data_IF_742144163960
#
_entry.id   IF_742144163960
#
_cell.length_a   1.000
_cell.length_b   1.000
_cell.length_c   1.000
_cell.angle_alpha   90.00
_cell.angle_beta   90.00
_cell.angle_gamma   90.00
#
_symmetry.space_group_name_H-M   'P 1'
#
loop_
_entity.id
_entity.type
_entity.pdbx_description
1 polymer ?
#
# COMPACT_ATOMS: atom_id res chain seq x y z
N UNK A 1 -1.19 -24.64 6.60
CA UNK A 1 0.18 -23.55 6.71
C UNK A 1 1.42 -23.80 6.57
N UNK A 2 1.71 -25.37 6.74
CA UNK A 2 2.72 -26.09 6.89
C UNK A 2 3.20 -26.84 5.65
N UNK A 3 2.47 -26.53 4.80
CA UNK A 3 2.56 -27.13 3.27
C UNK A 3 3.08 -26.58 2.10
N UNK A 4 3.41 -25.11 2.18
CA UNK A 4 4.10 -23.46 1.80
C UNK A 4 5.18 -23.84 1.48
N UNK A 5 6.17 -24.94 2.15
CA UNK A 5 7.71 -24.63 2.25
C UNK A 5 8.63 -23.66 2.57
N UNK A 6 7.86 -23.00 3.78
CA UNK A 6 8.08 -22.28 4.33
C UNK A 6 8.27 -20.38 3.59
N UNK A 7 7.25 -20.38 2.54
CA UNK A 7 7.50 -18.94 1.91
C UNK A 7 6.23 -18.16 2.50
N UNK A 8 6.50 -16.65 2.25
CA UNK A 8 5.45 -15.34 2.72
C UNK A 8 4.08 -15.84 1.86
N UNK A 9 3.22 -15.94 2.81
CA UNK A 9 1.68 -16.22 1.85
C UNK A 9 1.20 -14.52 2.42
N UNK A 10 0.46 -13.86 1.42
CA UNK A 10 -0.45 -12.78 2.08
C UNK A 10 -1.48 -12.72 1.07
N UNK A 11 -2.66 -12.17 1.79
CA UNK A 11 -3.89 -12.33 1.40
C UNK A 11 -4.54 -10.60 1.05
N UNK A 12 -4.43 -10.06 -0.29
CA UNK A 12 -4.86 -9.06 -1.16
C UNK A 12 -6.37 -9.17 -1.86
N UNK A 13 -7.39 -8.20 -1.21
CA UNK A 13 -8.25 -7.60 -1.74
C UNK A 13 -8.08 -7.18 -3.43
N UNK A 14 -8.79 -8.19 -4.43
CA UNK A 14 -8.78 -7.55 -6.04
C UNK A 14 -10.43 -6.24 -5.92
N UNK A 15 -9.11 -5.22 -5.56
CA UNK A 15 -10.21 -3.86 -5.93
C UNK A 15 -9.83 -3.52 -7.21
N UNK A 16 -11.20 -2.81 -8.11
CA UNK A 16 -11.83 -2.24 -9.14
C UNK A 16 -11.09 -0.85 -9.26
N UNK A 17 -10.11 -0.08 -9.62
CA UNK A 17 -9.88 1.49 -10.28
C UNK A 17 -10.72 1.65 -10.92
N UNK A 18 -11.40 2.62 -11.50
CA UNK A 18 -11.94 3.33 -12.32
C UNK A 18 -10.67 4.31 -12.90
N UNK A 19 -10.93 4.59 -13.82
CA UNK A 19 -10.25 5.80 -14.11
C UNK A 19 -10.83 7.37 -13.55
N UNK A 20 -10.31 8.21 -13.72
CA UNK A 20 -10.42 9.74 -13.18
C UNK A 20 -10.99 10.28 -14.38
N UNK A 21 -12.19 10.52 -13.74
CA UNK A 21 -13.45 11.50 -15.24
C UNK A 21 -12.46 12.75 -15.78
N UNK A 22 -12.08 12.27 -16.79
CA UNK A 22 -11.29 13.50 -17.88
C UNK A 22 -12.77 14.86 -18.02
N UNK A 23 -11.71 15.51 -18.34
CA UNK A 23 -12.52 17.23 -19.08
C UNK A 23 -12.28 17.26 -20.76
N UNK A 24 -12.84 17.39 -21.37
CA UNK A 24 -12.92 17.50 -23.00
C UNK A 24 -13.18 16.66 -24.10
N UNK A 25 -12.88 16.54 -24.70
CA UNK A 25 -12.75 14.98 -25.69
C UNK A 25 -12.63 13.82 -25.59
N UNK A 26 -11.71 13.94 -24.36
CA UNK A 26 -11.98 12.70 -24.20
C UNK A 26 -12.41 11.99 -22.70
N UNK A 27 -13.82 12.65 -22.67
CA UNK A 27 -14.57 12.84 -21.50
C UNK A 27 -15.67 11.35 -21.72
N UNK A 28 -15.44 10.41 -20.90
CA UNK A 28 -16.43 9.38 -21.09
C UNK A 28 -17.60 9.64 -20.60
N UNK A 29 -19.04 9.45 -20.65
CA UNK A 29 -20.31 10.20 -20.35
C UNK A 29 -20.48 8.86 -19.05
N UNK A 30 -20.31 9.32 -17.73
CA UNK A 30 -20.25 8.16 -16.52
C UNK A 30 -22.01 8.81 -16.30
N UNK A 31 -22.65 7.45 -16.04
CA UNK A 31 -24.13 7.54 -15.80
C UNK A 31 -24.19 8.00 -14.44
N UNK A 32 -23.19 7.51 -13.16
CA UNK A 32 -23.45 7.33 -12.07
C UNK A 32 -21.74 8.15 -11.86
N UNK A 33 -21.87 8.63 -10.72
CA UNK A 33 -20.62 9.45 -9.98
C UNK A 33 -19.81 8.81 -9.47
N UNK A 34 -18.37 8.49 -9.59
CA UNK A 34 -17.33 7.83 -9.43
C UNK A 34 -17.10 7.82 -7.90
N UNK A 35 -16.84 6.28 -6.98
CA UNK A 35 -17.19 6.21 -5.79
C UNK A 35 -15.68 6.53 -5.45
N UNK A 36 -15.60 7.14 -4.06
CA UNK A 36 -14.16 7.48 -3.65
C UNK A 36 -13.21 6.57 -3.36
N UNK A 37 -13.81 4.92 -3.36
CA UNK A 37 -13.36 3.77 -2.91
C UNK A 37 -12.65 3.14 -4.21
N UNK A 38 -13.45 3.52 -4.84
CA UNK A 38 -12.58 2.86 -6.52
C UNK A 38 -11.45 3.93 -7.05
N UNK A 39 -11.17 4.83 -6.38
CA UNK A 39 -10.29 5.76 -6.51
C UNK A 39 -8.81 5.00 -6.47
N UNK A 40 -7.70 5.42 -7.35
CA UNK A 40 -6.01 4.79 -7.38
C UNK A 40 -5.39 4.79 -6.35
N UNK A 41 -5.65 6.29 -5.97
CA UNK A 41 -5.17 6.67 -4.33
C UNK A 41 -5.97 5.54 -3.03
N UNK A 42 -7.07 6.21 -3.16
CA UNK A 42 -7.82 4.55 -1.94
C UNK A 42 -7.79 3.09 -2.05
N UNK A 43 -7.81 2.87 -3.35
CA UNK A 43 -7.28 1.25 -3.80
C UNK A 43 -5.98 1.21 -3.31
N UNK A 44 -4.82 1.78 -3.50
CA UNK A 44 -3.50 1.66 -3.31
C UNK A 44 -3.70 1.63 -1.66
N UNK A 45 -4.07 2.41 -1.09
CA UNK A 45 -4.30 2.58 0.44
C UNK A 45 -4.45 1.38 1.38
N UNK A 46 -5.93 0.57 0.50
CA UNK A 46 -5.99 -0.26 0.96
C UNK A 46 -5.73 -1.43 1.01
N UNK A 47 -4.84 -1.66 -0.13
CA UNK A 47 -3.44 -2.62 -0.28
C UNK A 47 -2.57 -2.59 0.60
N UNK A 48 -2.11 -1.24 1.16
CA UNK A 48 -1.36 -1.65 2.50
C UNK A 48 -1.72 -2.09 3.36
N UNK A 49 -3.17 -1.45 3.51
CA UNK A 49 -3.37 -2.56 4.97
C UNK A 49 -3.66 -3.86 4.56
N UNK A 50 -4.29 -4.73 3.49
CA UNK A 50 -4.19 -5.68 3.75
C UNK A 50 -2.79 -6.19 3.54
N UNK A 51 -1.51 -5.79 3.33
CA UNK A 51 -0.78 -6.74 2.74
C UNK A 51 0.11 -6.57 4.42
N UNK A 52 -0.08 -5.60 5.32
CA UNK A 52 0.53 -5.70 6.49
C UNK A 52 -0.10 -5.82 7.71
N UNK A 53 -1.17 -6.90 7.40
CA UNK A 53 -2.01 -7.13 8.29
C UNK A 53 -1.21 -8.43 8.72
N UNK A 54 -1.13 -8.48 10.82
CA UNK A 54 -1.56 -8.34 11.56
C UNK A 54 -1.01 -7.01 11.99
N UNK A 55 -0.68 -6.06 11.47
CA UNK A 55 0.40 -4.80 12.23
C UNK A 55 -0.74 -3.63 11.34
N UNK A 56 -0.79 -3.01 12.04
CA UNK A 56 -1.69 -1.83 12.04
C UNK A 56 -0.67 -0.84 11.29
N UNK A 57 -0.92 0.40 10.44
CA UNK A 57 -0.48 1.35 10.02
C UNK A 57 -0.61 2.63 11.06
N UNK A 58 0.28 3.15 11.69
CA UNK A 58 0.03 4.03 12.59
C UNK A 58 0.38 5.41 11.63
N UNK A 59 1.35 5.17 10.55
CA UNK A 59 1.50 6.94 10.22
C UNK A 59 2.09 6.10 8.62
N UNK A 60 2.35 7.44 7.98
CA UNK A 60 2.70 7.25 6.29
C UNK A 60 3.48 8.67 5.99
N UNK A 61 4.21 8.75 5.61
CA UNK A 61 5.28 10.11 5.31
C UNK A 61 5.88 9.73 3.64
N UNK A 62 5.66 10.12 2.86
CA UNK A 62 6.27 10.25 1.55
C UNK A 62 7.67 11.03 1.50
N UNK A 63 8.64 10.63 1.44
CA UNK A 63 10.11 11.38 0.91
C UNK A 63 9.92 11.43 -0.45
N UNK A 64 9.81 12.94 -0.69
CA UNK A 64 10.21 13.22 -2.30
C UNK A 64 11.88 13.75 -2.77
N UNK A 65 12.61 12.44 -3.44
CA UNK A 65 14.22 12.64 -3.49
C UNK A 65 14.41 14.04 -4.89
N UNK A 66 15.68 14.64 -4.66
CA UNK A 66 16.13 15.72 -5.49
C UNK A 66 15.94 15.20 -6.99
N UNK A 67 15.85 14.22 -7.48
CA UNK A 67 15.13 13.16 -8.60
C UNK A 67 14.06 13.37 -8.95
N UNK A 68 13.14 14.00 -8.16
CA UNK A 68 11.81 13.70 -8.42
C UNK A 68 11.43 12.34 -8.10
N UNK A 69 12.15 11.40 -7.72
CA UNK A 69 11.48 9.38 -7.36
C UNK A 69 10.68 10.07 -5.67
N UNK A 70 9.46 9.31 -5.79
CA UNK A 70 8.87 9.18 -4.41
C UNK A 70 9.00 8.08 -3.68
N UNK A 71 9.46 8.16 -2.23
CA UNK A 71 9.59 6.92 -1.83
C UNK A 71 8.84 6.93 -0.70
N UNK A 72 7.74 5.98 -0.56
CA UNK A 72 6.55 6.07 0.70
C UNK A 72 7.17 5.33 1.89
N UNK A 73 7.46 6.27 3.19
CA UNK A 73 7.34 5.05 4.53
C UNK A 73 6.90 5.16 5.20
N UNK A 74 6.10 3.86 5.95
CA UNK A 74 4.73 3.46 6.12
C UNK A 74 5.29 3.04 7.71
N UNK A 75 4.63 3.91 8.59
CA UNK A 75 5.09 3.34 10.00
C UNK A 75 4.47 2.48 10.59
N UNK A 76 4.55 1.36 10.90
CA UNK A 76 3.92 0.19 11.40
C UNK A 76 3.64 0.10 13.15
N UNK A 77 2.83 -0.34 13.56
CA UNK A 77 3.15 -0.82 14.99
C UNK A 77 4.06 -1.45 15.88
N UNK A 78 4.82 -0.69 16.39
CA UNK A 78 6.16 -1.31 17.63
C UNK A 78 5.40 -2.54 18.07
N UNK A 79 4.32 -2.48 18.75
CA UNK A 79 4.08 -4.01 19.54
C UNK A 79 3.84 -5.31 18.45
N UNK A 80 3.76 -4.98 17.40
CA UNK A 80 3.61 -6.68 16.59
C UNK A 80 4.91 -6.59 15.66
N UNK A 81 5.99 -6.22 15.87
CA UNK A 81 7.32 -5.82 15.25
C UNK A 81 8.09 -7.61 15.29
N UNK A 82 8.15 -7.84 16.26
CA UNK A 82 8.74 -9.18 16.16
C UNK A 82 8.19 -10.30 15.13
N UNK A 83 6.96 -9.97 15.12
CA UNK A 83 5.71 -11.02 14.03
C UNK A 83 5.94 -10.54 12.82
N UNK A 84 6.47 -9.41 12.06
CA UNK A 84 6.03 -8.58 11.05
C UNK A 84 7.71 -8.46 10.20
N UNK A 85 8.59 -8.21 11.01
CA UNK A 85 9.95 -7.39 10.70
C UNK A 85 10.00 -8.72 9.68
N UNK A 86 10.17 -9.87 9.90
CA UNK A 86 11.04 -11.24 8.88
C UNK A 86 10.15 -11.13 7.20
N UNK A 87 8.73 -10.37 7.42
CA UNK A 87 7.76 -10.16 6.11
C UNK A 87 8.11 -8.86 5.39
N UNK A 88 9.18 -7.58 6.24
CA UNK A 88 9.14 -6.51 5.63
C UNK A 88 9.19 -6.17 4.43
N UNK A 89 10.17 -7.09 3.81
CA UNK A 89 11.32 -7.05 2.30
C UNK A 89 10.73 -7.94 1.96
N UNK A 90 9.30 -8.85 1.70
CA UNK A 90 8.45 -9.10 0.95
C UNK A 90 7.18 -7.86 0.98
N UNK A 91 7.09 -7.26 1.80
CA UNK A 91 5.67 -6.73 1.16
C UNK A 91 6.36 -5.47 0.47
N UNK A 92 7.09 -4.90 0.58
CA UNK A 92 7.99 -3.54 -0.09
C UNK A 92 7.83 -4.42 -1.38
N UNK A 93 8.03 -5.64 -2.16
CA UNK A 93 8.54 -6.02 -3.05
C UNK A 93 7.34 -7.00 -3.67
N UNK A 94 6.67 -6.97 -3.41
CA UNK A 94 5.03 -7.17 -3.64
C UNK A 94 4.19 -5.98 -4.33
N UNK A 95 4.15 -4.46 -2.94
CA UNK A 95 3.85 -3.28 -3.40
C UNK A 95 4.19 -3.01 -4.86
N UNK A 96 5.41 -2.73 -4.58
CA UNK A 96 6.50 -2.47 -6.20
C UNK A 96 5.98 -3.21 -7.22
N UNK A 97 5.41 -4.21 -7.27
CA UNK A 97 5.76 -5.09 -8.15
C UNK A 97 3.80 -4.74 -8.62
N UNK A 98 3.08 -4.58 -7.85
CA UNK A 98 1.53 -4.82 -8.18
C UNK A 98 1.84 -2.73 -8.28
N UNK A 99 1.97 -2.13 -8.07
CA UNK A 99 1.63 -0.46 -8.24
C UNK A 99 2.54 0.27 -8.72
N UNK A 100 4.16 -0.27 -8.97
CA UNK A 100 5.19 0.31 -9.50
C UNK A 100 5.86 1.32 -7.98
N UNK A 101 5.37 1.69 -7.04
CA UNK A 101 5.79 2.54 -6.46
C UNK A 101 6.75 2.05 -5.30
N UNK A 102 7.72 2.74 -4.66
CA UNK A 102 8.53 2.29 -3.98
C UNK A 102 7.87 2.13 -2.59
N UNK A 103 8.10 1.64 -1.43
CA UNK A 103 7.71 1.43 -0.51
C UNK A 103 8.94 1.09 0.76
N UNK A 104 9.13 1.51 1.70
CA UNK A 104 10.12 1.13 2.83
C UNK A 104 9.29 0.74 4.29
N UNK A 105 9.31 0.20 4.95
CA UNK A 105 8.37 -0.01 6.17
C UNK A 105 9.48 0.07 7.76
N UNK A 106 9.39 0.79 8.63
CA UNK A 106 9.85 1.41 9.71
C UNK A 106 8.71 1.26 10.81
N UNK A 107 9.05 0.84 12.34
CA UNK A 107 8.49 0.94 13.93
C UNK A 107 9.26 2.24 14.17
N UNK A 108 8.62 2.92 14.08
CA UNK A 108 9.27 4.42 14.65
C UNK A 108 8.64 3.80 16.83
N UNK A 109 9.99 4.48 16.78
CA UNK A 109 9.98 4.47 18.68
C UNK A 109 8.98 5.95 19.31
N UNK A 110 8.43 5.68 20.13
CA UNK A 110 7.32 6.82 21.01
C UNK A 110 8.96 7.72 21.18
N UNK A 111 8.37 8.38 20.93
CA UNK A 111 8.91 10.02 21.17
C UNK A 111 8.33 10.12 22.26
N UNK A 112 8.81 9.63 23.58
CA UNK A 112 8.95 9.77 25.16
C UNK A 112 8.05 8.43 25.57
#
# INVERSE_FOLDING_TARGET
WRELGGRHVVFIARRRILPKPQRGNKRVPEKQKRPRSRTLTSVHEAMLQDLVFPAEIVGKRTRVKLDGRRVIKIHLDKTQQTNVEHKVETFASLYKHLTGKEVTFEFPEPMF
#
